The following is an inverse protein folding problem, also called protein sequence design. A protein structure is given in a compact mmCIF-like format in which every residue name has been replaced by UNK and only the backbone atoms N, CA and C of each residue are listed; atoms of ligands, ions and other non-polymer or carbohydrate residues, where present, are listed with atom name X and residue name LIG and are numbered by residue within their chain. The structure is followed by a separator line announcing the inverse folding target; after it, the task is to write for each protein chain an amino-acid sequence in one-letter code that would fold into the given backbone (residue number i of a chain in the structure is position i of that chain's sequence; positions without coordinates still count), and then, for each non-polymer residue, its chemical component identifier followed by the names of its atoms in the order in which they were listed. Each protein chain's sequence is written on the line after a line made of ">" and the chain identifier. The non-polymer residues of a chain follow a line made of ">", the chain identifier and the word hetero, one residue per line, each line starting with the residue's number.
data_IF_271310428135
#
_entry.id   IF_271310428135
#
_cell.length_a   1.000
_cell.length_b   1.000
_cell.length_c   1.000
_cell.angle_alpha   90.00
_cell.angle_beta   90.00
_cell.angle_gamma   90.00
#
_symmetry.space_group_name_H-M   'P 1'
#
loop_
_entity.id
_entity.type
_entity.pdbx_description
1 polymer ?
#
# COMPACT_ATOMS: atom_id res chain seq x y z
N UNK A 1 -4.34 -21.68 -17.69
CA UNK A 1 -3.58 -20.51 -17.80
C UNK A 1 -4.81 -19.01 -18.18
N UNK A 2 -4.59 -18.63 -16.68
CA UNK A 2 -5.71 -17.31 -16.80
C UNK A 2 -4.42 -15.99 -16.86
N UNK A 3 -4.90 -15.29 -18.12
CA UNK A 3 -4.03 -14.34 -17.98
C UNK A 3 -4.39 -12.99 -16.73
N UNK A 4 -3.17 -12.87 -16.02
CA UNK A 4 -3.08 -11.54 -15.03
C UNK A 4 -3.54 -10.73 -15.53
N UNK A 5 -4.68 -9.85 -15.70
CA UNK A 5 -4.45 -8.83 -16.06
C UNK A 5 -3.89 -7.50 -15.34
N UNK A 6 -3.39 -7.09 -16.45
CA UNK A 6 -2.70 -5.99 -15.72
C UNK A 6 -3.43 -4.42 -16.39
N UNK A 7 -2.89 -3.50 -14.75
CA UNK A 7 -2.97 -2.30 -15.15
C UNK A 7 -1.82 -1.13 -15.43
N UNK A 8 -1.84 -0.59 -16.08
CA UNK A 8 -0.91 0.68 -16.64
C UNK A 8 -0.92 1.45 -15.58
N UNK A 9 0.31 1.97 -14.71
CA UNK A 9 0.26 3.14 -13.61
C UNK A 9 1.07 3.94 -13.92
N UNK A 10 1.44 4.91 -13.71
CA UNK A 10 2.33 5.77 -14.25
C UNK A 10 3.19 6.84 -12.60
N UNK A 11 4.82 6.92 -12.37
CA UNK A 11 5.28 7.80 -11.71
C UNK A 11 6.07 8.79 -12.52
N UNK A 12 6.74 9.30 -11.39
CA UNK A 12 7.78 10.57 -11.72
C UNK A 12 8.89 9.86 -12.88
N UNK A 13 8.89 7.96 -13.10
CA UNK A 13 9.79 7.88 -13.88
C UNK A 13 9.21 7.06 -15.07
N UNK A 14 8.07 7.44 -14.97
CA UNK A 14 7.01 7.01 -16.29
C UNK A 14 6.10 6.06 -15.97
N UNK A 15 5.90 5.17 -16.94
CA UNK A 15 4.77 3.81 -17.37
C UNK A 15 5.55 2.56 -16.92
N UNK A 16 4.54 2.25 -16.50
CA UNK A 16 5.17 0.78 -15.42
C UNK A 16 3.70 -0.62 -15.57
N UNK A 17 3.91 -1.68 -15.92
CA UNK A 17 2.76 -2.33 -15.98
C UNK A 17 2.48 -3.05 -14.37
N UNK A 18 1.54 -2.95 -13.52
CA UNK A 18 1.23 -3.23 -12.63
C UNK A 18 -0.16 -4.71 -12.48
N UNK A 19 -0.09 -5.94 -12.12
CA UNK A 19 -1.01 -7.07 -11.84
C UNK A 19 -2.37 -6.08 -11.42
N UNK A 20 -3.27 -6.78 -11.86
CA UNK A 20 -4.45 -6.08 -11.26
C UNK A 20 -5.52 -6.51 -9.95
N UNK A 21 -4.91 -7.51 -9.52
CA UNK A 21 -4.69 -8.52 -8.48
C UNK A 21 -4.06 -7.80 -6.83
N UNK A 22 -3.31 -6.83 -7.11
CA UNK A 22 -2.73 -6.36 -6.34
C UNK A 22 -2.71 -5.09 -5.77
N UNK A 23 -2.78 -4.80 -4.45
CA UNK A 23 -2.88 -2.93 -4.53
C UNK A 23 -2.18 -2.03 -4.63
N UNK A 24 -0.98 -2.61 -4.24
CA UNK A 24 0.56 -1.83 -4.40
C UNK A 24 0.60 -1.06 -5.51
N UNK A 25 1.46 0.22 -5.89
CA UNK A 25 1.65 1.32 -6.79
C UNK A 25 2.67 0.65 -7.99
N UNK A 26 2.76 2.05 -8.75
CA UNK A 26 3.74 1.56 -9.52
C UNK A 26 5.27 1.59 -8.91
N UNK A 27 5.37 2.72 -7.86
CA UNK A 27 6.96 2.56 -7.19
C UNK A 27 7.05 1.10 -6.35
N UNK A 28 6.43 0.44 -6.13
CA UNK A 28 6.86 -0.62 -5.42
C UNK A 28 7.15 -1.98 -6.55
N UNK A 29 6.17 -1.75 -7.68
CA UNK A 29 7.04 -2.60 -8.63
C UNK A 29 7.87 -2.51 -9.12
N UNK A 30 8.92 -1.02 -8.89
CA UNK A 30 10.15 -0.84 -9.59
C UNK A 30 10.52 -1.39 -8.18
N UNK A 31 10.21 -0.78 -7.22
CA UNK A 31 11.30 -2.07 -6.00
C UNK A 31 11.59 -2.86 -5.83
N UNK A 32 10.14 -4.32 -6.22
CA UNK A 32 10.45 -5.69 -6.29
C UNK A 32 11.01 -5.84 -7.71
N UNK A 33 11.34 -4.92 -8.99
CA UNK A 33 12.38 -5.16 -10.41
C UNK A 33 13.69 -4.73 -10.11
N UNK A 34 13.90 -3.47 -9.03
CA UNK A 34 15.28 -3.50 -8.86
C UNK A 34 16.31 -3.97 -7.85
N UNK A 35 15.28 -4.57 -6.69
CA UNK A 35 16.09 -4.96 -5.34
C UNK A 35 15.87 -6.33 -5.16
N UNK A 36 16.11 -7.18 -6.34
CA UNK A 36 16.33 -8.77 -5.80
C UNK A 36 17.60 -9.27 -5.50
N UNK A 37 17.64 -8.93 -4.24
CA UNK A 37 18.75 -9.29 -3.55
C UNK A 37 18.75 -10.12 -2.52
N UNK A 38 17.79 -10.32 -1.51
CA UNK A 38 17.16 -11.79 -1.08
C UNK A 38 16.03 -11.73 -1.09
N UNK A 39 15.65 -12.76 -0.44
CA UNK A 39 14.06 -13.24 -0.17
C UNK A 39 13.52 -13.03 1.34
N UNK A 40 14.68 -11.75 2.01
CA UNK A 40 14.28 -11.37 3.10
C UNK A 40 12.68 -10.15 2.79
N UNK A 41 11.64 -10.82 3.45
CA UNK A 41 10.60 -9.68 3.72
C UNK A 41 10.55 -8.51 5.02
N UNK A 42 9.73 -7.83 5.00
CA UNK A 42 9.64 -6.91 6.08
C UNK A 42 8.66 -7.58 7.20
N UNK A 43 9.40 -7.43 8.59
CA UNK A 43 8.35 -8.05 9.21
C UNK A 43 7.10 -8.02 9.45
N UNK A 44 6.19 -8.52 10.16
CA UNK A 44 4.78 -8.12 10.38
C UNK A 44 4.74 -6.95 11.33
N UNK A 45 5.61 -6.65 12.63
CA UNK A 45 5.44 -5.57 13.46
C UNK A 45 5.56 -4.52 12.09
N UNK A 46 6.62 -4.43 11.55
CA UNK A 46 7.26 -3.04 10.90
C UNK A 46 5.68 -2.75 9.78
N UNK A 47 5.08 -4.01 9.12
CA UNK A 47 3.74 -3.23 8.30
C UNK A 47 2.62 -2.61 9.60
N UNK A 48 2.24 -3.22 10.90
CA UNK A 48 1.90 -3.05 11.44
C UNK A 48 1.93 -1.52 11.89
N UNK A 49 3.01 -1.49 12.38
CA UNK A 49 3.45 0.03 12.82
C UNK A 49 3.34 1.20 11.45
N UNK A 50 3.66 0.72 10.17
CA UNK A 50 3.81 1.81 8.95
C UNK A 50 1.96 2.24 8.69
N UNK A 51 1.34 1.23 9.32
CA UNK A 51 0.02 1.40 9.01
C UNK A 51 -0.63 1.89 10.43
N UNK A 52 -0.12 1.83 11.18
CA UNK A 52 -0.97 3.11 12.80
C UNK A 52 -0.37 4.68 12.37
N UNK A 53 0.77 4.59 11.47
CA UNK A 53 1.53 5.99 11.56
C UNK A 53 0.48 7.07 10.35
N UNK A 54 -0.08 5.94 9.57
CA UNK A 54 -0.74 6.51 8.15
C UNK A 54 -2.19 6.78 8.68
N UNK A 55 -2.79 5.86 10.00
CA UNK A 55 -4.17 6.13 10.25
C UNK A 55 -4.10 7.05 11.13
N UNK A 56 -3.15 7.39 12.26
CA UNK A 56 -2.82 8.56 13.12
C UNK A 56 -2.42 9.89 12.20
N UNK A 57 -1.90 9.91 10.85
CA UNK A 57 -1.45 11.49 10.55
C UNK A 57 -3.04 11.57 9.80
N UNK A 58 -3.90 10.22 9.21
CA UNK A 58 -5.01 10.57 8.50
C UNK A 58 -6.06 11.45 9.88
N UNK A 59 -6.34 10.53 10.55
CA UNK A 59 -7.04 11.37 11.60
C UNK A 59 -6.06 12.73 12.17
N UNK A 60 -5.05 12.84 12.26
CA UNK A 60 -4.50 14.58 12.71
C UNK A 60 -5.14 15.65 11.51
N UNK A 61 -4.95 15.52 10.64
CA UNK A 61 -5.56 15.64 9.03
C UNK A 61 -6.49 16.18 9.30
N UNK A 62 -7.74 15.38 9.47
CA UNK A 62 -8.90 15.28 9.43
C UNK A 62 -9.07 16.58 10.66
N UNK A 63 -8.69 16.24 11.58
CA UNK A 63 -9.12 17.10 13.24
C UNK A 63 -8.20 18.79 12.71
N UNK A 64 -7.12 19.03 12.33
CA UNK A 64 -7.26 20.19 11.14
C UNK A 64 -7.56 20.64 10.17
N UNK A 65 -8.49 20.06 9.73
CA UNK A 65 -8.98 20.34 8.14
C UNK A 65 -8.04 20.74 7.31
N UNK A 66 -6.72 19.56 6.95
CA UNK A 66 -5.64 19.67 5.90
C UNK A 66 -6.09 18.53 4.97
N UNK A 67 -7.26 17.57 5.61
CA UNK A 67 -7.63 16.47 4.94
C UNK A 67 -9.22 16.19 4.47
N UNK A 68 -9.70 16.63 3.38
CA UNK A 68 -11.57 15.96 3.13
C UNK A 68 -11.88 15.02 3.21
N UNK A 69 -13.11 15.13 4.82
CA UNK A 69 -13.56 14.11 5.38
C UNK A 69 -14.00 12.49 4.50
N UNK A 70 -14.14 12.49 3.92
CA UNK A 70 -14.29 11.48 2.58
C UNK A 70 -13.33 10.56 2.57
N UNK A 71 -12.23 11.85 2.05
CA UNK A 71 -10.62 10.99 1.64
C UNK A 71 -10.42 10.32 2.96
N UNK A 72 -10.31 10.98 4.06
CA UNK A 72 -9.60 10.85 5.73
C UNK A 72 -10.32 9.44 5.86
N UNK A 73 -11.74 9.31 6.18
CA UNK A 73 -12.62 7.59 5.85
C UNK A 73 -12.08 6.73 5.63
N UNK A 74 -11.63 7.15 4.05
CA UNK A 74 -11.16 6.03 3.34
C UNK A 74 -9.91 5.56 3.48
N UNK A 75 -9.17 6.84 4.11
CA UNK A 75 -7.69 5.98 4.48
C UNK A 75 -7.47 5.53 5.66
N UNK A 76 -8.71 5.84 6.35
CA UNK A 76 -8.49 5.48 8.18
C UNK A 76 -9.06 4.42 8.08
N UNK A 77 -10.19 3.60 7.44
CA UNK A 77 -10.64 1.89 6.85
C UNK A 77 -9.36 1.58 6.20
N UNK A 78 -8.88 1.90 5.41
CA UNK A 78 -7.95 1.17 4.81
C UNK A 78 -6.83 0.61 5.55
N UNK A 79 -6.13 2.00 6.62
CA UNK A 79 -5.06 1.73 7.79
C UNK A 79 -5.31 1.25 8.44
N UNK A 80 -6.29 0.83 8.72
CA UNK A 80 -7.36 -0.47 9.96
C UNK A 80 -7.13 -1.59 9.66
N UNK A 81 -7.48 -1.79 8.26
CA UNK A 81 -7.36 -3.03 7.95
C UNK A 81 -6.04 -3.86 7.61
N UNK A 82 -5.22 -2.91 6.70
CA UNK A 82 -3.63 -3.39 7.01
C UNK A 82 -3.01 -3.66 8.62
N UNK A 83 -3.42 -2.98 9.52
CA UNK A 83 -2.91 -2.74 10.60
C UNK A 83 -3.47 -4.30 11.82
N UNK A 84 -4.35 -4.51 11.47
CA UNK A 84 -5.03 -6.17 11.72
C UNK A 84 -4.68 -6.96 10.87
N UNK A 85 -3.98 -6.88 10.06
CA UNK A 85 -3.41 -7.77 9.01
C UNK A 85 -4.21 -8.44 7.88
N UNK A 86 -5.24 -7.83 7.50
CA UNK A 86 -6.19 -8.22 6.52
C UNK A 86 -6.02 -8.30 5.63
N UNK A 87 -5.10 -7.56 4.66
CA UNK A 87 -4.40 -7.10 3.79
C UNK A 87 -3.27 -8.02 3.40
N UNK A 88 -2.65 -8.78 3.85
CA UNK A 88 -1.37 -10.01 4.04
C UNK A 88 -1.47 -10.91 2.80
N UNK A 89 -0.64 -10.28 1.89
CA UNK A 89 -1.06 -11.59 0.54
C UNK A 89 0.29 -12.19 1.14
N UNK A 90 -0.27 -13.46 1.66
CA UNK A 90 0.99 -14.88 2.02
C UNK A 90 0.32 -15.08 3.67
N UNK A 91 -0.18 -16.08 3.91
CA UNK A 91 -0.15 -17.17 4.85
C UNK A 91 1.14 -17.03 5.09
N UNK A 92 1.26 -16.99 6.74
CA UNK A 92 2.63 -17.50 7.19
C UNK A 92 3.25 -19.17 6.80
#
# INVERSE_FOLDING_TARGET
>A
MGGSHIRSERDTLGEIEVPEDVYYGPQTVRTINNFKISRQRLPSSFIRAQAAIKLASARANLEAGKLEPEIAKAIISAASEVREGNLRTGKA
#
